data_IF_015277988189
#
_entry.id   IF_015277988189
#
_cell.length_a   1.000
_cell.length_b   1.000
_cell.length_c   1.000
_cell.angle_alpha   90.00
_cell.angle_beta   90.00
_cell.angle_gamma   90.00
#
_symmetry.space_group_name_H-M   'P 1'
#
loop_
_entity.id
_entity.type
_entity.pdbx_description
1 polymer ?
#
# COMPACT_ATOMS: atom_id res chain seq x y z
N UNK A 1 -13.30 -12.71 -18.19
CA UNK A 1 -12.70 -11.81 -18.43
C UNK A 1 -12.19 -10.73 -17.33
N UNK A 2 -10.99 -10.52 -16.85
CA UNK A 2 -10.95 -9.97 -15.78
C UNK A 2 -11.42 -8.03 -16.20
N UNK A 3 -12.17 -7.69 -15.54
CA UNK A 3 -12.24 -5.89 -16.24
C UNK A 3 -10.90 -5.48 -15.45
N UNK A 4 -10.38 -4.37 -15.70
CA UNK A 4 -9.55 -3.70 -15.42
C UNK A 4 -10.11 -2.82 -14.98
N UNK A 5 -10.78 -2.54 -13.33
CA UNK A 5 -11.05 -1.26 -12.89
C UNK A 5 -10.11 -0.35 -12.82
N UNK A 6 -10.68 1.07 -13.53
CA UNK A 6 -9.93 2.26 -13.40
C UNK A 6 -10.05 2.46 -11.85
N UNK A 7 -8.96 3.39 -11.19
CA UNK A 7 -8.81 3.78 -9.88
C UNK A 7 -9.53 4.75 -10.07
N UNK A 8 -10.63 5.16 -9.41
CA UNK A 8 -11.46 6.23 -8.96
C UNK A 8 -10.78 7.73 -9.02
N UNK A 9 -10.98 9.06 -10.14
CA UNK A 9 -10.16 9.89 -9.55
C UNK A 9 -10.39 10.36 -8.22
N UNK A 10 -9.61 10.58 -7.15
CA UNK A 10 -9.29 11.54 -5.96
C UNK A 10 -9.70 9.88 -4.71
N UNK A 11 -9.47 8.59 -5.00
CA UNK A 11 -9.31 7.49 -4.27
C UNK A 11 -8.18 7.07 -3.75
N UNK A 12 -7.50 6.73 -2.98
CA UNK A 12 -6.60 6.12 -2.30
C UNK A 12 -5.76 5.45 -3.68
N UNK A 13 -4.22 6.10 -3.70
CA UNK A 13 -3.53 5.72 -4.41
C UNK A 13 -3.08 4.23 -4.66
N UNK A 14 -2.99 3.83 -2.96
CA UNK A 14 -2.36 2.96 -2.36
C UNK A 14 -3.34 2.15 -1.25
N UNK A 15 -2.72 0.85 -0.35
CA UNK A 15 -3.79 0.45 0.53
C UNK A 15 -2.90 0.20 1.46
N UNK A 16 -3.48 0.53 2.84
CA UNK A 16 -2.65 0.43 3.95
C UNK A 16 -3.73 -0.06 4.77
N UNK A 17 -3.57 -1.97 5.47
CA UNK A 17 -4.23 -2.79 6.23
C UNK A 17 -3.42 -2.28 7.32
N UNK A 18 -3.83 -2.54 8.54
CA UNK A 18 -3.67 -3.42 9.79
C UNK A 18 -4.13 -4.63 10.31
N UNK A 19 -3.30 -5.73 9.68
CA UNK A 19 -3.31 -7.13 10.23
C UNK A 19 -3.53 -7.58 11.21
N UNK A 20 -3.15 -7.17 12.39
CA UNK A 20 -3.34 -7.29 13.72
C UNK A 20 -4.29 -6.92 14.09
N UNK A 21 -5.33 -6.02 13.99
CA UNK A 21 -6.30 -5.34 14.24
C UNK A 21 -7.67 -5.73 13.24
N UNK A 22 -6.97 -5.93 12.06
CA UNK A 22 -8.12 -6.13 11.09
C UNK A 22 -7.42 -7.19 9.86
N UNK A 23 -8.19 -8.11 10.59
CA UNK A 23 -7.31 -9.64 9.51
C UNK A 23 -8.02 -9.85 8.25
N UNK A 24 -9.35 -9.13 8.32
CA UNK A 24 -10.02 -9.27 6.66
C UNK A 24 -9.89 -8.39 5.98
N UNK A 25 -9.06 -7.14 6.35
CA UNK A 25 -8.61 -5.75 5.33
C UNK A 25 -9.54 -5.18 4.88
N UNK A 26 -10.61 -5.05 5.94
CA UNK A 26 -11.73 -4.22 5.47
C UNK A 26 -11.78 -2.65 6.03
N UNK A 27 -10.87 -2.16 6.22
CA UNK A 27 -10.39 -0.69 7.08
C UNK A 27 -9.27 -0.47 6.17
N UNK A 28 -9.05 1.05 4.85
CA UNK A 28 -8.04 1.22 4.49
C UNK A 28 -7.48 2.08 5.27
N UNK A 29 -6.23 1.74 6.12
CA UNK A 29 -5.91 3.48 6.52
C UNK A 29 -4.82 4.22 5.68
N UNK A 30 -4.72 4.05 4.58
CA UNK A 30 -3.62 4.81 3.67
C UNK A 30 -3.77 6.42 3.49
N UNK A 31 -5.00 7.02 3.86
CA UNK A 31 -5.28 8.26 3.72
C UNK A 31 -4.70 8.45 5.27
N UNK A 32 -5.55 7.79 6.68
CA UNK A 32 -5.22 7.88 7.20
C UNK A 32 -3.95 8.38 8.51
N UNK A 33 -2.74 7.34 7.65
CA UNK A 33 -2.20 6.81 8.52
C UNK A 33 -0.70 7.56 7.45
N UNK A 34 -0.69 8.89 6.60
CA UNK A 34 0.77 8.76 5.88
C UNK A 34 2.07 8.87 6.23
N UNK A 35 2.24 9.11 7.03
CA UNK A 35 3.66 8.52 7.53
C UNK A 35 3.80 6.71 7.94
N UNK A 36 2.89 6.44 7.92
CA UNK A 36 3.08 4.74 7.87
C UNK A 36 3.12 4.64 7.02
N UNK A 37 2.45 4.90 5.52
CA UNK A 37 2.94 4.77 4.38
C UNK A 37 4.30 5.35 4.02
N UNK A 38 4.68 6.29 4.46
CA UNK A 38 6.11 7.41 3.85
C UNK A 38 7.01 6.49 4.42
N UNK A 39 6.98 5.52 5.88
CA UNK A 39 8.02 4.83 6.24
C UNK A 39 8.31 3.18 5.47
N UNK A 40 6.91 2.47 4.75
CA UNK A 40 6.65 1.29 4.24
C UNK A 40 7.22 2.05 2.86
N UNK A 41 7.33 2.91 2.27
CA UNK A 41 7.57 3.37 1.21
C UNK A 41 8.89 3.35 1.14
N UNK A 42 9.44 4.05 2.07
CA UNK A 42 10.96 4.19 2.14
C UNK A 42 11.78 2.86 2.40
N UNK A 43 11.25 1.58 2.91
CA UNK A 43 11.57 0.38 3.43
C UNK A 43 11.68 -0.42 1.80
N UNK A 44 10.36 -0.53 1.13
CA UNK A 44 10.17 -0.92 -0.03
C UNK A 44 11.14 -0.07 -1.13
N UNK A 45 11.65 0.91 -1.05
CA UNK A 45 12.46 1.50 -2.15
C UNK A 45 13.95 0.77 -1.70
N UNK A 46 14.17 0.64 -0.19
CA UNK A 46 15.42 -0.24 0.38
C UNK A 46 15.52 -1.65 -0.51
N UNK A 47 14.59 -2.32 -0.04
CA UNK A 47 14.47 -3.38 -0.31
C UNK A 47 14.37 -3.84 -1.85
N UNK A 48 14.23 -2.89 -2.55
CA UNK A 48 13.53 -2.84 -4.05
C UNK A 48 15.79 -2.57 -4.68
N UNK A 49 16.02 -1.55 -3.85
CA UNK A 49 17.51 -1.90 -4.37
C UNK A 49 18.37 -2.48 -3.84
N UNK A 50 17.91 -2.97 -2.90
CA UNK A 50 19.22 -4.50 -2.34
C UNK A 50 18.91 -5.88 -2.64
N UNK A 51 17.62 -6.18 -3.49
CA UNK A 51 16.63 -7.23 -4.08
C UNK A 51 17.48 -7.24 -5.67
N UNK A 52 17.57 -6.24 -6.27
CA UNK A 52 18.18 -6.42 -7.44
C UNK A 52 19.98 -6.22 -7.86
N UNK A 53 20.03 -7.99 -7.22
CA UNK A 53 21.27 -9.19 -7.68
C UNK A 53 20.63 -9.86 -8.82
N UNK A 54 21.56 -9.27 -10.05
CA UNK A 54 21.33 -10.29 -11.49
C UNK A 54 20.50 -11.30 -11.30
#
# INVERSE_FOLDING_TARGET
>A
KPAKVKPSEGGPTGQLYNLANDPDESDNLFVENPDIVARLRAELKRVERSGRSR
#
